data_IF_516273541355
#
_entry.id   IF_516273541355
#
_cell.length_a   1.000
_cell.length_b   1.000
_cell.length_c   1.000
_cell.angle_alpha   90.00
_cell.angle_beta   90.00
_cell.angle_gamma   90.00
#
_symmetry.space_group_name_H-M   'P 1'
#
loop_
_entity.id
_entity.type
_entity.pdbx_description
1 polymer ?
#
# COMPACT_ATOMS: atom_id res chain seq x y z
N UNK A 1 -47.31 24.28 -23.71
CA UNK A 1 -45.87 23.19 -23.76
C UNK A 1 -45.06 23.57 -22.47
N UNK A 2 -45.95 22.76 -21.15
CA UNK A 2 -45.37 22.99 -19.95
C UNK A 2 -43.72 22.34 -19.82
N UNK A 3 -42.78 23.05 -20.06
CA UNK A 3 -41.49 23.10 -19.79
C UNK A 3 -41.23 22.08 -17.90
N UNK A 4 -40.74 21.07 -17.69
CA UNK A 4 -40.72 20.35 -16.98
C UNK A 4 -39.28 20.36 -16.67
N UNK A 5 -38.60 21.35 -15.44
CA UNK A 5 -37.82 21.68 -15.03
C UNK A 5 -37.56 20.52 -14.03
N UNK A 6 -36.80 19.88 -14.32
CA UNK A 6 -36.02 18.89 -13.61
C UNK A 6 -35.40 18.97 -12.22
N UNK A 7 -35.55 18.95 -11.20
CA UNK A 7 -34.94 19.48 -9.85
C UNK A 7 -32.99 18.28 -10.40
N UNK A 8 -32.16 19.23 -9.98
CA UNK A 8 -31.12 18.63 -9.69
C UNK A 8 -31.19 16.96 -8.60
N UNK A 9 -30.57 15.98 -9.26
CA UNK A 9 -30.72 14.82 -8.11
C UNK A 9 -29.28 15.45 -7.07
N UNK A 10 -29.63 15.68 -6.22
CA UNK A 10 -28.31 15.54 -4.89
C UNK A 10 -27.75 14.41 -4.57
N UNK A 11 -26.48 14.33 -5.54
CA UNK A 11 -25.62 13.14 -5.10
C UNK A 11 -25.43 13.13 -3.88
N UNK A 12 -26.10 12.01 -3.32
CA UNK A 12 -25.69 11.11 -1.90
C UNK A 12 -24.20 11.71 -1.50
N UNK A 13 -23.70 11.93 -0.65
CA UNK A 13 -22.12 12.16 -0.02
C UNK A 13 -21.73 10.55 -0.10
N UNK A 14 -20.35 10.71 -0.04
CA UNK A 14 -19.70 8.93 -0.24
C UNK A 14 -19.84 8.95 1.39
N UNK A 15 -19.71 7.25 1.49
CA UNK A 15 -19.73 6.73 2.86
C UNK A 15 -18.44 5.81 2.94
N UNK A 16 -17.36 5.61 4.11
CA UNK A 16 -16.39 5.00 4.11
C UNK A 16 -16.79 4.10 5.10
N UNK A 17 -15.97 2.81 5.35
CA UNK A 17 -16.48 1.65 6.37
C UNK A 17 -16.05 2.10 7.46
N UNK A 18 -15.02 3.14 7.65
CA UNK A 18 -14.36 3.29 8.98
C UNK A 18 -14.65 4.63 9.80
N UNK A 19 -16.10 5.51 9.48
CA UNK A 19 -16.72 6.57 9.73
C UNK A 19 -18.21 6.26 9.32
N UNK A 20 -18.86 6.97 10.40
CA UNK A 20 -20.10 6.54 10.50
C UNK A 20 -21.20 8.17 9.76
N UNK A 21 -20.29 8.91 9.63
CA UNK A 21 -20.78 10.70 9.01
C UNK A 21 -20.26 10.45 7.67
N UNK A 22 -21.20 11.03 6.52
CA UNK A 22 -21.11 11.16 5.14
C UNK A 22 -19.76 12.19 4.80
N UNK A 23 -18.31 11.68 4.34
CA UNK A 23 -17.23 12.32 3.84
C UNK A 23 -17.80 13.46 2.64
N UNK A 24 -17.08 14.83 2.50
CA UNK A 24 -17.37 15.47 1.40
C UNK A 24 -15.79 15.25 0.97
N UNK A 25 -16.14 14.83 -0.66
CA UNK A 25 -14.68 15.42 -0.93
C UNK A 25 -14.41 17.14 -1.34
N UNK A 26 -12.50 17.43 -0.69
CA UNK A 26 -12.16 18.44 -1.08
C UNK A 26 -11.17 18.32 -1.73
N UNK A 27 -11.44 18.92 -3.05
CA UNK A 27 -10.59 19.33 -4.28
C UNK A 27 -9.81 21.03 -3.55
N UNK A 28 -8.99 21.26 -2.97
CA UNK A 28 -8.43 22.23 -2.60
C UNK A 28 -6.78 22.68 -3.33
N UNK A 29 -7.05 24.29 -2.91
CA UNK A 29 -5.77 24.96 -3.22
C UNK A 29 -5.13 24.81 -1.98
N UNK A 30 -4.01 24.65 -2.29
CA UNK A 30 -2.52 24.54 -1.68
C UNK A 30 -2.64 25.47 -0.63
N UNK A 31 -3.26 26.43 -0.30
CA UNK A 31 -3.37 27.63 0.64
C UNK A 31 -4.53 27.03 1.77
N UNK A 32 -5.45 26.46 1.56
CA UNK A 32 -6.58 25.78 1.90
C UNK A 32 -6.17 24.43 2.88
N UNK A 33 -4.92 23.55 2.56
CA UNK A 33 -4.00 22.68 3.68
C UNK A 33 -3.05 22.95 4.47
N UNK A 34 -2.89 24.66 4.43
CA UNK A 34 -1.90 24.89 4.95
C UNK A 34 -2.73 24.97 6.74
N UNK A 35 -4.13 25.24 6.22
CA UNK A 35 -4.73 25.27 7.84
C UNK A 35 -5.26 24.20 8.36
N UNK A 36 -5.22 23.06 7.66
CA UNK A 36 -5.96 22.07 8.44
C UNK A 36 -4.14 20.97 9.53
N UNK A 37 -4.37 20.68 10.60
CA UNK A 37 -3.12 20.39 11.27
C UNK A 37 -3.41 19.10 11.63
N UNK A 38 -5.05 18.34 10.99
CA UNK A 38 -4.99 17.48 11.35
C UNK A 38 -4.63 16.18 10.27
N UNK A 39 -3.25 14.97 10.42
CA UNK A 39 -2.98 14.12 9.73
C UNK A 39 -4.42 13.33 9.28
N UNK A 40 -4.08 12.41 8.47
CA UNK A 40 -4.79 11.57 7.68
C UNK A 40 -5.68 10.55 8.91
N UNK A 41 -6.73 10.39 9.07
CA UNK A 41 -7.24 9.20 10.00
C UNK A 41 -6.67 8.14 9.76
N UNK A 42 -6.62 6.99 8.54
CA UNK A 42 -5.76 6.02 7.92
C UNK A 42 -4.66 6.13 8.18
N UNK A 43 -3.30 6.85 7.43
CA UNK A 43 -2.11 6.06 7.55
C UNK A 43 -1.48 7.15 8.47
N UNK A 44 -2.05 8.07 9.62
CA UNK A 44 -1.83 8.76 10.30
C UNK A 44 -0.58 10.09 10.02
N UNK A 45 -0.38 10.09 8.39
CA UNK A 45 0.77 11.37 7.63
C UNK A 45 0.16 12.40 7.21
N UNK A 46 0.75 13.39 7.24
CA UNK A 46 0.36 14.76 7.02
C UNK A 46 -0.37 14.80 5.94
N UNK A 47 -1.63 15.75 5.77
CA UNK A 47 -2.36 15.58 4.60
C UNK A 47 -1.67 16.07 3.14
N UNK A 48 -1.76 15.46 2.18
CA UNK A 48 -1.26 15.98 1.16
C UNK A 48 -1.79 15.45 -0.53
N UNK A 49 -1.28 15.94 -1.36
CA UNK A 49 -2.03 15.50 -2.79
C UNK A 49 -3.49 15.98 -2.53
N UNK A 50 -4.16 15.98 -4.07
CA UNK A 50 -5.53 17.10 -4.68
C UNK A 50 -6.17 16.73 -4.24
N UNK A 51 -6.32 15.55 -3.78
CA UNK A 51 -7.98 14.29 -3.32
C UNK A 51 -7.70 14.05 -1.60
N UNK A 52 -8.84 14.85 -1.05
CA UNK A 52 -8.86 14.47 0.16
C UNK A 52 -10.42 14.26 0.55
N UNK A 53 -10.55 13.63 1.47
CA UNK A 53 -12.10 13.66 2.24
C UNK A 53 -12.33 14.02 3.73
N UNK A 54 -13.11 14.83 4.07
CA UNK A 54 -13.43 15.21 5.47
C UNK A 54 -14.77 14.65 5.93
N UNK A 55 -14.76 14.87 7.08
CA UNK A 55 -16.11 14.31 7.86
C UNK A 55 -16.96 15.73 7.62
N UNK A 56 -18.33 15.61 7.28
CA UNK A 56 -19.31 16.45 7.10
C UNK A 56 -19.86 17.09 8.84
N UNK A 57 -19.37 16.38 10.04
CA UNK A 57 -19.86 16.53 11.28
C UNK A 57 -18.74 16.35 11.72
N UNK A 58 -17.55 15.84 11.82
CA UNK A 58 -16.24 15.48 12.55
C UNK A 58 -14.99 16.57 12.05
N UNK A 59 -14.73 17.32 12.84
CA UNK A 59 -13.81 18.15 12.26
C UNK A 59 -12.23 17.39 12.47
N UNK A 60 -12.10 16.84 12.92
CA UNK A 60 -10.63 16.17 13.58
C UNK A 60 -10.59 14.34 12.04
N UNK A 61 -11.71 14.66 11.93
CA UNK A 61 -11.65 12.92 10.60
C UNK A 61 -11.29 13.80 8.90
N UNK A 62 -10.27 13.09 8.50
CA UNK A 62 -9.64 13.27 7.15
C UNK A 62 -8.99 12.05 6.53
N UNK A 63 -9.24 11.69 5.40
CA UNK A 63 -8.49 10.77 4.52
C UNK A 63 -8.22 11.36 3.18
N UNK A 64 -6.80 10.59 3.04
CA UNK A 64 -6.14 11.28 1.41
C UNK A 64 -7.43 10.11 0.76
N UNK A 65 -6.95 10.57 -0.43
CA UNK A 65 -8.32 9.95 -1.60
C UNK A 65 -7.49 8.34 -1.84
N UNK A 66 -6.41 8.36 -2.34
CA UNK A 66 -5.81 6.95 -1.60
C UNK A 66 -6.20 6.10 -0.57
N UNK A 67 -6.17 6.82 0.76
CA UNK A 67 -6.41 6.07 1.80
C UNK A 67 -8.39 6.02 1.98
N UNK A 68 -9.00 6.64 0.99
CA UNK A 68 -10.51 6.21 1.05
C UNK A 68 -10.55 5.33 0.12
N UNK A 69 -9.84 5.14 -0.92
CA UNK A 69 -10.13 4.24 -2.10
C UNK A 69 -9.56 2.55 -1.63
N UNK A 70 -8.89 2.45 -0.79
CA UNK A 70 -8.37 1.38 -0.44
C UNK A 70 -8.88 0.27 -0.02
N UNK A 71 -8.62 -1.15 -0.99
CA UNK A 71 -9.54 -2.31 -1.24
C UNK A 71 -10.08 -2.80 0.42
N UNK A 72 -10.80 -3.27 0.77
CA UNK A 72 -11.21 -3.66 2.43
C UNK A 72 -10.39 -5.07 2.18
N UNK A 73 -10.24 -5.92 1.39
CA UNK A 73 -9.05 -7.21 1.05
C UNK A 73 -8.17 -7.14 -0.03
N UNK A 74 -7.07 -7.97 0.56
CA UNK A 74 -5.96 -7.82 -0.09
C UNK A 74 -5.51 -9.50 -0.11
N UNK A 75 -5.07 -10.14 -1.17
CA UNK A 75 -4.05 -10.94 -0.99
C UNK A 75 -2.33 -10.24 -1.79
N UNK A 76 -1.50 -10.56 -1.20
CA UNK A 76 -0.51 -9.80 -0.60
C UNK A 76 1.02 -10.83 -0.89
N UNK A 77 1.73 -10.25 -2.16
CA UNK A 77 2.65 -11.54 -2.16
C UNK A 77 3.40 -11.71 -0.98
N UNK A 78 3.57 -10.89 -0.24
CA UNK A 78 4.54 -11.28 0.83
C UNK A 78 3.74 -12.39 1.97
N UNK A 79 2.27 -12.32 1.71
CA UNK A 79 1.42 -13.28 2.51
C UNK A 79 0.34 -13.86 1.76
N UNK A 80 0.70 -14.79 0.97
CA UNK A 80 -0.12 -15.30 -0.29
C UNK A 80 -1.03 -16.53 0.50
N UNK A 81 -1.23 -16.77 1.27
CA UNK A 81 -2.15 -18.06 2.05
C UNK A 81 -3.16 -17.70 2.53
N UNK A 82 -3.23 -16.32 3.10
CA UNK A 82 -4.19 -15.74 3.85
C UNK A 82 -4.54 -14.50 3.63
N UNK A 83 -6.06 -13.93 3.21
CA UNK A 83 -6.49 -12.64 2.84
C UNK A 83 -6.08 -11.58 3.71
N UNK A 84 -5.36 -10.66 4.00
CA UNK A 84 -5.49 -9.27 4.66
C UNK A 84 -6.66 -8.55 4.82
N UNK A 85 -7.07 -8.34 5.79
CA UNK A 85 -8.35 -7.56 6.00
C UNK A 85 -7.96 -5.96 6.65
N UNK A 86 -8.83 -4.94 5.75
CA UNK A 86 -8.04 -3.68 6.09
C UNK A 86 -9.17 -3.12 7.52
N UNK A 87 -8.47 -3.42 8.20
CA UNK A 87 -9.02 -2.41 9.78
C UNK A 87 -8.87 -1.14 9.95
N UNK A 88 -9.78 -0.25 10.48
CA UNK A 88 -10.17 1.13 10.86
C UNK A 88 -9.04 1.42 12.33
N UNK A 89 -9.18 0.13 12.69
CA UNK A 89 -8.36 0.31 14.19
C UNK A 89 -7.60 -0.90 14.03
N UNK A 90 -6.37 -0.96 14.62
CA UNK A 90 -5.82 -2.48 15.30
C UNK A 90 -6.42 -3.33 15.81
N UNK A 91 -6.28 -4.26 15.27
CA UNK A 91 -6.66 -5.58 16.00
C UNK A 91 -6.15 -6.12 17.78
N UNK A 92 -5.27 -5.24 18.11
CA UNK A 92 -4.99 -5.15 19.83
C UNK A 92 -5.45 -4.31 20.33
N UNK A 93 -5.41 -4.88 22.19
CA UNK A 93 -6.19 -4.29 22.87
C UNK A 93 -5.62 -2.75 23.26
N UNK A 94 -4.60 -2.77 22.79
CA UNK A 94 -3.52 -1.35 23.26
C UNK A 94 -3.62 -0.45 22.15
N UNK A 95 -4.51 -0.26 20.78
CA UNK A 95 -4.60 0.02 19.98
C UNK A 95 -3.37 0.47 18.95
N UNK A 96 -2.41 -0.19 19.33
CA UNK A 96 -1.51 -0.64 18.11
C UNK A 96 -0.87 -2.10 17.44
N UNK A 97 -0.39 -1.91 16.29
CA UNK A 97 0.46 -2.90 15.80
C UNK A 97 1.88 -2.42 15.51
N UNK A 98 2.52 -3.69 14.91
CA UNK A 98 4.19 -3.58 14.48
C UNK A 98 4.68 -4.52 12.94
N UNK A 99 4.48 -3.07 12.12
CA UNK A 99 4.15 -3.27 11.10
C UNK A 99 5.48 -4.42 10.70
N UNK A 100 4.94 -5.50 9.60
CA UNK A 100 5.86 -6.49 9.37
C UNK A 100 6.86 -6.18 8.44
N UNK A 101 6.10 -5.40 7.34
CA UNK A 101 7.18 -4.75 6.16
C UNK A 101 7.73 -3.65 6.78
N UNK A 102 7.86 -2.93 7.56
CA UNK A 102 9.13 -1.82 7.98
C UNK A 102 9.10 -1.87 9.45
N UNK A 103 8.81 -3.22 10.63
CA UNK A 103 9.46 -2.54 11.92
C UNK A 103 8.72 -1.74 12.52
N UNK A 104 7.90 -0.78 12.18
CA UNK A 104 7.63 0.17 12.82
C UNK A 104 6.49 0.15 13.62
N UNK A 105 6.16 1.03 14.58
CA UNK A 105 4.89 0.83 15.12
C UNK A 105 3.85 1.74 14.43
N UNK A 106 2.35 1.02 14.20
CA UNK A 106 1.34 1.70 13.93
C UNK A 106 0.26 2.21 14.64
N UNK A 107 -0.52 3.39 14.47
CA UNK A 107 -1.71 3.49 15.13
C UNK A 107 -3.14 3.69 14.30
N UNK A 108 -3.25 3.62 12.90
CA UNK A 108 -3.79 4.04 11.94
C UNK A 108 -4.34 2.47 11.33
N UNK A 109 -4.94 2.94 9.97
CA UNK A 109 -5.06 1.52 9.51
C UNK A 109 -3.95 0.47 9.19
N UNK A 110 -4.34 -0.40 9.59
CA UNK A 110 -3.62 -1.75 9.16
C UNK A 110 -4.17 -2.55 8.29
N UNK A 111 -3.65 -3.51 7.57
CA UNK A 111 -4.06 -5.04 7.12
C UNK A 111 -3.59 -5.83 7.53
N UNK A 112 -4.49 -6.78 8.19
CA UNK A 112 -4.30 -7.70 9.24
C UNK A 112 -4.83 -8.92 8.94
N UNK A 113 -3.91 -9.99 9.18
CA UNK A 113 -4.35 -11.17 8.99
C UNK A 113 -4.35 -12.41 9.84
N UNK A 114 -5.81 -12.58 10.92
CA UNK A 114 -6.22 -13.08 11.77
C UNK A 114 -5.57 -14.17 12.22
N UNK A 115 -5.43 -15.24 11.19
CA UNK A 115 -4.75 -16.88 11.71
C UNK A 115 -3.16 -16.79 11.70
N UNK A 116 -2.76 -15.60 11.09
CA UNK A 116 -1.06 -15.60 11.14
C UNK A 116 -0.67 -14.42 12.11
N UNK A 117 -1.32 -13.22 12.65
CA UNK A 117 -0.93 -12.24 13.56
C UNK A 117 -0.55 -11.23 12.41
N UNK A 118 -0.29 -11.57 11.36
CA UNK A 118 0.71 -10.54 10.38
C UNK A 118 -0.35 -9.07 10.37
N UNK A 119 0.87 -7.95 10.25
CA UNK A 119 -0.04 -6.78 10.11
C UNK A 119 1.00 -5.72 8.94
N UNK A 120 0.14 -5.10 8.38
CA UNK A 120 1.29 -4.22 7.66
C UNK A 120 0.31 -3.04 7.85
N UNK A 121 0.99 -1.69 7.76
CA UNK A 121 0.40 -0.64 7.51
C UNK A 121 -0.08 -0.24 6.33
N UNK A 122 -1.45 0.10 6.29
CA UNK A 122 -2.39 0.62 4.84
C UNK A 122 -1.21 0.93 4.04
N UNK A 123 -0.48 2.05 4.35
CA UNK A 123 0.40 2.21 2.96
C UNK A 123 1.96 1.38 2.46
N UNK A 124 2.34 0.70 3.49
CA UNK A 124 3.40 -0.28 3.39
C UNK A 124 2.89 -1.48 2.55
N UNK A 125 1.34 -1.70 2.89
CA UNK A 125 0.99 -2.87 2.09
C UNK A 125 0.64 -2.38 0.40
N UNK A 126 0.54 -1.16 -0.16
CA UNK A 126 0.57 -0.97 -1.12
C UNK A 126 1.35 -0.01 -1.58
N UNK A 127 2.71 -0.71 -1.39
CA UNK A 127 4.21 0.28 -2.20
C UNK A 127 4.12 -0.25 -3.08
N UNK A 128 4.78 0.20 -4.13
CA UNK A 128 5.38 -0.11 -5.53
C UNK A 128 6.44 -1.09 -5.60
N UNK A 129 6.25 -2.27 -6.29
CA UNK A 129 7.24 -3.26 -6.55
C UNK A 129 8.78 -2.99 -7.15
N UNK A 130 8.78 -1.64 -8.07
CA UNK A 130 9.57 -1.21 -8.46
C UNK A 130 9.49 0.45 -8.61
N UNK A 131 10.44 0.90 -8.13
CA UNK A 131 10.66 2.57 -8.41
C UNK A 131 12.00 3.15 -8.84
N UNK A 132 11.98 4.54 -9.41
CA UNK A 132 12.75 4.98 -9.50
C UNK A 132 13.30 5.87 -8.23
N UNK A 133 14.81 6.22 -7.82
CA UNK A 133 14.79 7.07 -7.17
C UNK A 133 16.32 8.30 -7.44
N UNK A 134 16.15 9.21 -6.73
CA UNK A 134 17.37 10.43 -7.48
C UNK A 134 18.34 10.10 -7.06
N UNK A 135 18.72 9.45 -6.08
CA UNK A 135 20.15 8.87 -5.58
C UNK A 135 20.48 7.12 -6.58
N UNK A 136 19.89 7.06 -7.60
CA UNK A 136 20.55 5.51 -7.82
C UNK A 136 19.74 5.65 -9.29
N UNK A 137 20.43 5.29 -10.38
CA UNK A 137 20.47 5.63 -11.78
C UNK A 137 19.38 4.12 -12.22
N UNK A 138 19.23 2.99 -11.35
CA UNK A 138 18.76 1.85 -11.85
C UNK A 138 17.10 1.88 -10.84
N UNK A 139 16.26 1.39 -11.59
CA UNK A 139 15.38 1.21 -10.85
C UNK A 139 15.44 0.01 -9.66
N UNK A 140 14.77 0.19 -8.59
CA UNK A 140 15.10 -0.46 -7.48
C UNK A 140 13.98 -1.53 -7.39
N UNK A 141 13.78 -2.73 -6.88
CA UNK A 141 13.19 -3.40 -6.76
C UNK A 141 12.33 -3.76 -5.33
N UNK A 142 11.44 -3.83 -5.22
CA UNK A 142 11.30 -3.94 -3.55
C UNK A 142 11.23 -5.82 -3.10
N UNK A 143 11.89 -5.91 -1.84
CA UNK A 143 11.85 -6.97 -1.28
C UNK A 143 11.64 -7.67 0.09
N UNK A 144 10.54 -8.65 0.14
CA UNK A 144 9.87 -8.54 1.39
C UNK A 144 11.21 -9.83 2.15
N UNK A 145 11.22 -9.00 3.41
CA UNK A 145 12.09 -9.56 4.48
C UNK A 145 13.35 -9.43 4.45
N UNK A 146 14.73 -10.16 5.07
CA UNK A 146 15.99 -9.91 5.11
C UNK A 146 16.38 -10.86 3.67
N UNK A 147 17.28 -10.18 3.13
CA UNK A 147 18.29 -11.03 1.98
C UNK A 147 19.38 -11.53 2.70
N UNK A 148 19.35 -12.02 3.84
CA UNK A 148 20.13 -12.39 4.27
C UNK A 148 19.86 -13.26 5.42
N UNK A 149 19.72 -14.10 5.98
CA UNK A 149 18.73 -14.99 7.45
C UNK A 149 19.53 -14.39 8.42
N UNK A 150 20.99 -13.65 8.46
CA UNK A 150 21.50 -12.70 9.54
C UNK A 150 22.01 -11.54 9.38
N UNK A 151 22.28 -11.29 8.29
CA UNK A 151 22.85 -10.15 7.81
C UNK A 151 22.02 -8.63 7.80
N UNK A 152 22.42 -7.90 8.35
CA UNK A 152 22.15 -6.87 8.58
C UNK A 152 22.74 -5.68 7.09
N UNK A 153 21.57 -4.96 6.35
CA UNK A 153 22.19 -4.32 5.46
C UNK A 153 22.78 -3.01 5.83
N UNK A 154 22.96 -2.27 5.31
CA UNK A 154 23.36 -0.74 5.20
C UNK A 154 22.74 0.06 4.23
N UNK A 155 21.58 1.46 4.62
CA UNK A 155 21.04 1.79 3.88
C UNK A 155 21.85 2.75 2.65
N UNK A 156 21.67 2.75 1.76
CA UNK A 156 22.86 3.70 1.33
C UNK A 156 22.04 5.79 0.88
N UNK A 157 20.77 5.53 1.44
CA UNK A 157 20.27 6.70 1.47
C UNK A 157 20.79 7.37 3.00
N UNK A 158 20.44 6.83 3.86
CA UNK A 158 20.58 7.44 5.28
C UNK A 158 21.67 6.54 6.22
N UNK A 159 22.41 5.50 5.38
CA UNK A 159 23.87 4.91 6.82
C UNK A 159 23.82 4.43 7.13
N UNK A 160 21.86 4.63 7.72
CA UNK A 160 22.04 3.70 8.61
C UNK A 160 21.61 1.98 9.02
N UNK A 161 21.70 0.96 9.67
CA UNK A 161 21.55 -0.31 9.59
C UNK A 161 20.14 -0.44 9.13
N UNK A 162 19.85 -1.57 8.79
CA UNK A 162 18.51 -2.28 8.43
C UNK A 162 18.80 -4.01 8.69
N UNK A 163 17.65 -4.13 9.26
CA UNK A 163 17.27 -6.19 9.52
C UNK A 163 15.86 -6.31 9.08
N UNK A 164 15.82 -7.77 8.81
CA UNK A 164 14.44 -8.75 8.51
C UNK A 164 13.31 -7.55 8.09
N UNK A 165 13.49 -6.25 8.11
CA UNK A 165 12.51 -5.70 7.28
C UNK A 165 12.58 -5.78 5.81
N UNK A 166 11.15 -5.34 5.13
CA UNK A 166 10.99 -5.14 3.80
C UNK A 166 12.26 -3.54 3.01
N UNK A 167 13.19 -3.64 1.93
CA UNK A 167 13.80 -2.77 1.52
C UNK A 167 13.41 -2.82 -0.14
N UNK A 168 14.41 -1.79 -0.80
CA UNK A 168 14.46 -1.66 -2.06
C UNK A 168 15.75 -2.08 -2.21
N UNK A 169 16.22 -2.80 -3.52
CA UNK A 169 17.60 -3.08 -3.87
C UNK A 169 17.29 -2.74 -5.29
N UNK A 170 18.53 -2.65 -5.92
CA UNK A 170 19.48 -2.85 -7.08
C UNK A 170 20.51 -4.08 -6.85
N UNK A 171 20.30 -5.30 -7.22
CA UNK A 171 21.47 -6.23 -7.17
C UNK A 171 22.63 -6.25 -8.12
N UNK A 172 22.80 -5.04 -9.35
CA UNK A 172 24.05 -5.54 -9.69
C UNK A 172 24.85 -4.11 -9.11
N UNK A 173 24.19 -3.32 -8.41
CA UNK A 173 24.71 -2.25 -7.46
C UNK A 173 25.28 -2.16 -6.22
N UNK A 174 24.51 -3.52 -5.78
CA UNK A 174 24.67 -3.68 -4.27
C UNK A 174 23.86 -2.76 -3.17
N UNK A 175 22.59 -1.89 -3.99
CA UNK A 175 22.13 -0.61 -3.36
C UNK A 175 21.11 -1.16 -1.93
N UNK A 176 20.91 -1.36 -1.16
CA UNK A 176 19.97 -1.46 -0.51
C UNK A 176 19.40 0.35 0.41
N UNK A 177 17.85 0.09 0.36
CA UNK A 177 17.40 1.38 0.85
C UNK A 177 16.35 1.16 1.93
N UNK A 178 16.26 1.40 2.97
CA UNK A 178 15.05 1.48 4.02
C UNK A 178 13.33 1.96 2.86
N UNK A 179 12.26 1.65 2.69
CA UNK A 179 10.97 1.47 2.67
C UNK A 179 10.72 3.40 3.19
N UNK A 180 10.92 3.65 3.98
CA UNK A 180 11.09 5.29 4.61
C UNK A 180 12.36 6.00 3.91
N UNK A 181 13.15 5.40 3.44
CA UNK A 181 14.25 6.57 2.77
C UNK A 181 13.68 6.75 1.64
N UNK A 182 13.52 5.95 0.52
CA UNK A 182 12.55 5.99 -1.04
C UNK A 182 11.48 6.66 -0.18
N UNK A 183 10.44 6.43 0.41
CA UNK A 183 9.41 7.57 0.29
C UNK A 183 9.62 9.10 0.69
N UNK A 184 10.59 9.25 1.55
CA UNK A 184 11.13 10.98 2.21
C UNK A 184 12.19 11.28 1.33
N UNK A 185 12.58 10.66 0.53
CA UNK A 185 13.98 11.43 -0.45
C UNK A 185 12.90 11.93 -1.60
N UNK A 186 13.53 13.48 -1.58
CA UNK A 186 12.81 14.32 -2.65
C UNK A 186 12.80 14.18 -4.03
N UNK A 187 12.85 12.71 -4.82
CA UNK A 187 12.68 12.18 -5.93
C UNK A 187 11.15 11.94 -5.98
N UNK A 188 10.28 11.97 -6.66
CA UNK A 188 9.20 12.13 -6.85
C UNK A 188 8.39 10.85 -7.00
N UNK A 189 8.30 10.11 -5.71
CA UNK A 189 7.41 8.95 -5.89
C UNK A 189 5.66 10.27 -6.08
N UNK A 190 5.71 10.68 -7.15
CA UNK A 190 4.78 10.98 -7.53
C UNK A 190 3.89 10.60 -6.83
N UNK A 191 2.89 11.96 -6.63
CA UNK A 191 1.35 11.46 -5.88
C UNK A 191 0.61 10.04 -7.25
N UNK A 192 1.13 9.67 -7.43
CA UNK A 192 1.08 8.45 -8.18
C UNK A 192 -0.09 7.35 -7.37
N UNK A 193 -0.89 7.84 -7.39
CA UNK A 193 -2.32 7.03 -6.71
C UNK A 193 -2.06 5.29 -6.81
N UNK A 194 -2.30 4.40 -6.39
CA UNK A 194 -2.52 3.02 -6.62
C UNK A 194 -2.17 2.53 -7.89
N UNK A 195 -1.88 3.07 -9.20
CA UNK A 195 -2.04 2.99 -10.30
C UNK A 195 -0.46 2.36 -10.63
N UNK A 196 0.39 2.53 -9.63
CA UNK A 196 1.81 1.60 -10.50
C UNK A 196 1.32 -0.31 -9.47
N UNK A 197 0.78 -0.46 -8.82
CA UNK A 197 0.49 -2.00 -8.61
C UNK A 197 -0.17 -2.32 -9.86
N UNK A 198 0.32 -3.45 -10.15
CA UNK A 198 -0.52 -4.82 -10.98
C UNK A 198 -1.53 -5.08 -10.15
N UNK A 199 -2.91 -4.47 -10.23
CA UNK A 199 -4.12 -4.67 -9.42
C UNK A 199 -4.91 -5.76 -9.97
N UNK A 200 -4.74 -7.13 -9.68
CA UNK A 200 -5.86 -8.02 -10.83
C UNK A 200 -7.27 -8.00 -9.43
N UNK A 201 -8.14 -7.53 -9.75
CA UNK A 201 -9.91 -7.83 -9.06
C UNK A 201 -9.97 -9.41 -9.52
N UNK A 202 -10.26 -10.01 -8.08
CA UNK A 202 -10.92 -11.41 -8.26
C UNK A 202 -12.84 -11.15 -7.60
N UNK A 203 -13.57 -11.68 -8.37
CA UNK A 203 -14.79 -11.58 -8.02
C UNK A 203 -15.00 -11.68 -6.55
N UNK A 204 -15.54 -10.82 -5.98
CA UNK A 204 -16.22 -10.34 -4.65
C UNK A 204 -15.29 -10.19 -3.87
N UNK A 205 -14.64 -8.64 -4.39
CA UNK A 205 -14.34 -7.27 -3.89
C UNK A 205 -12.47 -7.61 -2.99
N UNK A 206 -12.02 -8.46 -3.57
CA UNK A 206 -10.76 -8.88 -2.86
C UNK A 206 -9.76 -8.79 -4.02
N UNK A 207 -8.74 -7.55 -3.61
CA UNK A 207 -7.78 -7.46 -4.63
C UNK A 207 -6.35 -7.88 -4.66
N UNK A 208 -5.70 -8.93 -5.79
CA UNK A 208 -4.62 -9.34 -5.51
C UNK A 208 -3.80 -8.86 -6.29
N UNK A 209 -2.68 -8.40 -4.99
CA UNK A 209 -1.66 -7.01 -5.40
C UNK A 209 -0.08 -8.28 -6.43
N UNK A 210 -0.28 -7.72 -7.57
CA UNK A 210 1.18 -8.26 -8.40
C UNK A 210 1.71 -7.55 -8.92
N UNK A 211 3.09 -7.98 -9.56
CA UNK A 211 3.92 -7.09 -10.03
C UNK A 211 3.07 -7.31 -11.93
N UNK A 212 2.90 -5.74 -12.37
CA UNK A 212 2.63 -5.93 -13.87
C UNK A 212 3.35 -6.71 -14.68
N UNK A 213 2.90 -7.26 -16.04
CA UNK A 213 3.15 -8.56 -17.17
C UNK A 213 5.07 -7.59 -17.64
N UNK A 214 5.66 -7.80 -17.73
CA UNK A 214 6.82 -7.32 -18.47
C UNK A 214 7.63 -6.07 -17.71
N UNK A 215 7.29 -6.21 -16.19
CA UNK A 215 8.26 -5.82 -15.24
C UNK A 215 9.36 -6.64 -14.94
N UNK A 216 9.36 -8.04 -14.96
CA UNK A 216 10.03 -9.02 -15.02
C UNK A 216 11.18 -9.09 -15.93
N UNK A 217 12.57 -8.12 -15.67
CA UNK A 217 13.46 -8.67 -16.66
C UNK A 217 14.06 -9.82 -16.42
N UNK A 218 14.26 -10.47 -17.35
CA UNK A 218 14.70 -12.41 -17.29
C UNK A 218 16.78 -11.72 -17.21
N UNK A 219 17.03 -11.58 -15.75
CA UNK A 219 18.34 -11.35 -15.48
C UNK A 219 18.69 -13.13 -15.46
N UNK A 220 18.83 -13.43 -16.30
CA UNK A 220 19.47 -14.85 -16.16
C UNK A 220 21.21 -14.28 -15.78
N UNK A 221 21.60 -15.46 -14.69
CA UNK A 221 22.39 -16.15 -13.90
C UNK A 221 22.84 -15.79 -12.85
N UNK A 222 22.62 -16.83 -12.09
CA UNK A 222 23.59 -17.32 -10.62
C UNK A 222 22.40 -17.73 -9.43
N UNK A 223 22.48 -19.11 -9.59
CA UNK A 223 21.67 -19.99 -8.54
C UNK A 223 22.46 -19.74 -7.25
N UNK A 224 22.41 -18.55 -6.46
CA UNK A 224 22.45 -18.67 -5.32
C UNK A 224 21.26 -18.73 -4.40
N UNK A 225 20.90 -20.24 -3.98
CA UNK A 225 19.68 -20.87 -3.41
C UNK A 225 19.65 -19.50 -2.08
N UNK A 226 18.70 -18.54 -1.98
CA UNK A 226 18.10 -17.74 -1.41
C UNK A 226 16.26 -18.70 -1.29
N UNK A 227 16.35 -18.63 -0.01
CA UNK A 227 15.32 -19.46 0.42
C UNK A 227 14.59 -18.46 1.05
N UNK A 228 13.86 -17.44 0.14
CA UNK A 228 13.62 -16.05 0.08
C UNK A 228 12.56 -15.74 -1.26
N UNK A 229 11.02 -16.38 -1.38
CA UNK A 229 10.38 -16.15 -2.40
C UNK A 229 10.69 -14.61 -3.67
N UNK A 230 11.22 -15.43 -4.38
CA UNK A 230 11.48 -14.49 -5.75
C UNK A 230 10.23 -14.13 -6.42
N UNK A 231 9.93 -12.73 -6.68
CA UNK A 231 8.55 -12.34 -7.57
C UNK A 231 8.08 -12.92 -8.43
N UNK A 232 9.01 -13.97 -8.99
CA UNK A 232 9.12 -14.46 -10.36
C UNK A 232 7.99 -15.65 -10.51
N UNK A 233 7.96 -16.18 -9.00
CA UNK A 233 6.84 -17.38 -8.95
C UNK A 233 5.34 -16.70 -8.53
N UNK A 234 5.20 -15.22 -8.76
CA UNK A 234 3.82 -14.71 -8.23
C UNK A 234 3.02 -15.03 -9.66
N UNK A 235 3.59 -14.45 -10.51
CA UNK A 235 2.99 -14.45 -12.30
C UNK A 235 1.87 -15.82 -12.51
N UNK A 236 2.98 -17.45 -12.14
CA UNK A 236 2.10 -18.45 -12.18
C UNK A 236 1.09 -19.21 -11.00
N UNK A 237 1.71 -18.69 -10.19
CA UNK A 237 0.66 -18.84 -8.50
C UNK A 237 -0.85 -18.05 -8.40
N UNK A 238 -0.54 -17.27 -9.09
CA UNK A 238 -1.83 -16.05 -9.19
C UNK A 238 -2.69 -16.43 -10.16
N UNK A 239 -2.79 -17.25 -10.86
CA UNK A 239 -3.16 -17.43 -11.99
C UNK A 239 -3.89 -19.07 -11.33
N UNK A 240 -3.35 -19.81 -10.77
CA UNK A 240 -3.70 -21.19 -10.70
C UNK A 240 -4.53 -20.98 -9.32
N UNK A 241 -4.45 -19.94 -7.98
CA UNK A 241 -5.41 -19.45 -7.23
C UNK A 241 -6.70 -18.89 -7.80
N UNK A 242 -6.49 -18.46 -8.93
CA UNK A 242 -7.93 -18.03 -9.87
C UNK A 242 -8.64 -19.14 -10.61
N UNK A 243 -7.82 -19.97 -11.32
CA UNK A 243 -8.83 -21.14 -11.09
C UNK A 243 -9.30 -22.25 -10.40
N UNK A 244 -8.55 -22.13 -9.37
CA UNK A 244 -9.37 -23.50 -8.35
C UNK A 244 -10.03 -22.38 -7.45
N UNK A 245 -10.33 -21.23 -7.40
CA UNK A 245 -11.64 -20.19 -7.01
C UNK A 245 -12.74 -20.45 -8.26
N UNK A 246 -12.17 -20.18 -9.39
CA UNK A 246 -13.48 -20.29 -10.27
C UNK A 246 -14.24 -22.24 -10.53
N UNK A 247 -13.40 -22.80 -10.00
CA UNK A 247 -14.15 -23.99 -10.14
C UNK A 247 -14.80 -24.60 -8.85
N UNK A 248 -15.32 -24.17 -8.19
CA UNK A 248 -16.28 -23.99 -6.90
C UNK A 248 -17.56 -23.17 -7.33
N UNK A 249 -17.66 -22.44 -8.26
CA UNK A 249 -18.97 -21.91 -8.74
C UNK A 249 -19.75 -22.24 -9.59
N UNK A 250 -19.52 -23.90 -9.99
CA UNK A 250 -20.03 -23.96 -11.15
C UNK A 250 -21.46 -25.22 -10.87
#
# INVERSE_FOLDING_TARGET
MGNKSSKPKKEALPKHFSHRHPLNLITHDPETLTLITSPCSACKLELSGTRLYSCTVCNDFFLHGSCFDMPKEIIHPFHKEHVLVLLSKPAYKEGRFRCDACGEKGKGFSYHCDPCGTDLHNYCAVMPFSVTHDCHVHRLKLVFGSLYANKKFSCAICQMPGSRQWLYRCRPCEFYAHLKCVRGGGGGVGGGGIAALGTFTVGGGIVVLGALPGEMDDDGGDDDEIDGQDLSDVGNGAVDLIGALLGFLV
#
